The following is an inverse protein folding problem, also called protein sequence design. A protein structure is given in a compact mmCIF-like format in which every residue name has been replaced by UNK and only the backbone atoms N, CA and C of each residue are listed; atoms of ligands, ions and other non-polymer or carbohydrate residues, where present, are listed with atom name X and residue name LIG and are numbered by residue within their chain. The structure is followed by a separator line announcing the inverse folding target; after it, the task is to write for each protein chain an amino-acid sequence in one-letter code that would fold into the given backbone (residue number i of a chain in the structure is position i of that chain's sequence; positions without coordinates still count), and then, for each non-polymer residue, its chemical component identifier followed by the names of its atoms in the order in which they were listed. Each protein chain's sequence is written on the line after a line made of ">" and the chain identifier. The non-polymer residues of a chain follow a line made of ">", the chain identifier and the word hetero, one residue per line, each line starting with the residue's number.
data_IF_964167151866
#
_entry.id   IF_964167151866
#
_cell.length_a   1.000
_cell.length_b   1.000
_cell.length_c   1.000
_cell.angle_alpha   90.00
_cell.angle_beta   90.00
_cell.angle_gamma   90.00
#
_symmetry.space_group_name_H-M   'P 1'
#
loop_
_entity.id
_entity.type
_entity.pdbx_description
1 polymer ?
#
# COMPACT_ATOMS: atom_id res chain seq x y z
N UNK A 1 -14.60 63.24 34.91
CA UNK A 1 -13.86 63.11 33.49
C UNK A 1 -12.58 63.05 33.56
N UNK A 2 -11.71 62.78 34.96
CA UNK A 2 -10.69 63.18 34.66
C UNK A 2 -9.55 61.95 35.73
N UNK A 3 -10.14 60.55 35.51
CA UNK A 3 -9.49 59.34 35.87
C UNK A 3 -9.19 58.28 35.24
N UNK A 4 -9.06 58.14 33.89
CA UNK A 4 -8.81 57.30 33.12
C UNK A 4 -7.97 56.85 32.24
N UNK A 5 -6.76 58.06 32.34
CA UNK A 5 -6.00 58.27 31.11
C UNK A 5 -4.57 58.15 32.45
N UNK A 6 -4.27 57.93 33.08
CA UNK A 6 -3.47 57.81 33.69
C UNK A 6 -2.40 56.34 33.84
N UNK A 7 -3.43 55.37 33.35
CA UNK A 7 -2.96 53.91 33.81
C UNK A 7 -2.56 53.24 32.73
N UNK A 8 -1.94 54.00 31.38
CA UNK A 8 -1.06 53.14 29.77
C UNK A 8 0.01 53.92 30.07
N UNK A 9 0.35 54.25 30.66
CA UNK A 9 1.95 55.34 30.49
C UNK A 9 2.76 54.42 31.55
N UNK A 10 2.88 53.38 32.12
CA UNK A 10 4.06 52.72 32.66
C UNK A 10 4.39 51.78 32.34
N UNK A 11 3.88 50.52 31.54
CA UNK A 11 4.72 49.36 31.45
C UNK A 11 4.54 49.36 29.53
N UNK A 12 5.68 49.99 28.71
CA UNK A 12 6.47 49.45 27.94
C UNK A 12 7.66 49.63 28.13
N UNK A 13 8.50 49.19 29.27
CA UNK A 13 9.50 48.59 29.12
C UNK A 13 10.15 47.36 28.54
N UNK A 14 10.31 47.81 26.75
CA UNK A 14 10.93 46.36 26.29
C UNK A 14 12.41 46.14 27.10
N UNK A 15 12.89 45.29 27.92
CA UNK A 15 13.65 45.23 28.19
C UNK A 15 14.51 44.57 26.89
N UNK A 16 15.85 45.06 26.98
CA UNK A 16 16.36 44.64 25.58
C UNK A 16 17.33 43.35 26.12
N UNK A 17 16.81 42.35 25.68
CA UNK A 17 17.79 40.91 25.79
C UNK A 17 18.53 41.17 25.34
N UNK A 18 19.97 41.45 25.85
CA UNK A 18 20.95 41.20 24.86
C UNK A 18 21.12 40.04 23.93
N UNK A 19 21.79 40.31 22.78
CA UNK A 19 22.27 39.71 21.42
C UNK A 19 22.68 38.24 21.55
N UNK A 20 23.58 37.91 22.77
CA UNK A 20 24.24 36.84 23.38
C UNK A 20 23.52 36.01 23.62
N UNK A 21 22.41 36.66 24.73
CA UNK A 21 21.51 35.83 25.49
C UNK A 21 20.27 35.38 24.71
N UNK A 22 20.02 35.96 23.50
CA UNK A 22 19.05 35.39 21.90
C UNK A 22 20.03 34.27 21.43
N UNK A 23 20.79 34.30 21.19
CA UNK A 23 21.52 33.20 20.97
C UNK A 23 21.51 31.85 21.29
N UNK A 24 21.57 31.88 22.82
CA UNK A 24 21.59 31.02 23.31
C UNK A 24 20.29 30.51 23.96
N UNK A 25 19.60 31.34 23.75
CA UNK A 25 17.95 30.72 24.00
C UNK A 25 17.38 30.26 22.70
N UNK A 26 17.89 30.34 21.60
CA UNK A 26 17.78 29.76 20.12
C UNK A 26 18.41 28.41 20.04
N UNK A 27 19.00 28.26 20.75
CA UNK A 27 20.25 27.21 20.56
C UNK A 27 19.56 26.16 21.48
N UNK A 28 19.21 26.44 22.78
CA UNK A 28 18.05 25.58 23.33
C UNK A 28 17.28 25.11 23.23
N UNK A 29 16.19 25.85 22.42
CA UNK A 29 15.06 25.81 21.55
C UNK A 29 15.54 24.85 20.33
N UNK A 30 16.29 25.32 20.04
CA UNK A 30 16.53 24.14 18.51
C UNK A 30 17.01 22.60 19.19
N UNK A 31 17.57 22.73 20.26
CA UNK A 31 18.07 21.12 21.23
C UNK A 31 16.72 20.51 21.50
N UNK A 32 15.94 21.31 22.32
CA UNK A 32 14.27 21.07 22.64
C UNK A 32 13.52 20.71 21.71
N UNK A 33 13.58 21.17 20.44
CA UNK A 33 12.42 20.90 19.18
C UNK A 33 13.01 19.64 18.58
N UNK A 34 14.32 19.35 18.57
CA UNK A 34 15.27 17.70 18.27
C UNK A 34 14.63 16.47 19.13
N UNK A 35 14.63 17.01 20.37
CA UNK A 35 14.58 16.17 21.36
C UNK A 35 13.12 15.25 21.23
N UNK A 36 12.45 16.44 21.38
CA UNK A 36 10.97 16.31 21.21
C UNK A 36 10.22 15.51 19.92
N UNK A 37 11.12 15.32 18.53
CA UNK A 37 11.00 15.34 17.64
C UNK A 37 11.74 13.67 17.18
N UNK A 38 12.30 13.78 18.13
CA UNK A 38 13.19 12.18 17.87
C UNK A 38 12.33 10.89 19.07
N UNK A 39 11.91 11.75 20.57
CA UNK A 39 10.93 11.34 21.37
C UNK A 39 10.00 10.94 20.29
N UNK A 40 9.26 11.54 19.36
CA UNK A 40 8.17 11.49 18.79
C UNK A 40 8.23 10.44 17.59
N UNK A 41 9.67 10.55 16.95
CA UNK A 41 9.94 8.93 16.21
C UNK A 41 10.00 7.69 17.19
N UNK A 42 10.71 7.79 18.02
CA UNK A 42 10.87 6.48 19.48
C UNK A 42 9.91 6.24 19.82
N UNK A 43 8.63 6.82 19.91
CA UNK A 43 7.07 6.45 20.03
C UNK A 43 6.50 6.30 18.83
N UNK A 44 6.59 6.11 18.08
CA UNK A 44 6.15 5.66 16.51
C UNK A 44 6.84 4.61 16.18
N UNK A 45 7.96 4.50 16.46
CA UNK A 45 8.67 2.78 16.27
C UNK A 45 9.02 2.00 17.56
N UNK A 46 8.54 2.44 18.67
CA UNK A 46 8.61 1.36 19.75
C UNK A 46 6.60 0.70 19.97
N UNK A 47 5.69 1.35 18.92
CA UNK A 47 4.44 0.86 18.45
C UNK A 47 4.40 -0.73 18.04
N UNK A 48 5.69 -1.38 17.44
CA UNK A 48 5.52 -2.34 16.71
C UNK A 48 5.89 -3.43 17.86
N UNK A 49 4.94 -3.73 19.03
CA UNK A 49 4.50 -4.46 19.47
C UNK A 49 4.47 -5.93 18.78
N UNK A 50 5.89 -7.04 18.93
CA UNK A 50 5.58 -8.51 18.22
C UNK A 50 4.01 -8.52 18.81
N UNK A 51 3.42 -8.15 17.89
CA UNK A 51 1.94 -9.22 17.87
C UNK A 51 2.02 -10.55 17.15
N UNK A 52 1.85 -11.38 18.53
CA UNK A 52 2.20 -12.92 18.53
C UNK A 52 0.70 -13.43 17.62
N UNK A 53 1.18 -12.95 16.50
CA UNK A 53 -0.33 -13.53 15.79
C UNK A 53 -0.91 -14.60 15.92
N UNK A 54 -1.91 -14.54 16.68
CA UNK A 54 -2.68 -15.30 17.16
C UNK A 54 -3.88 -15.55 16.09
N UNK A 55 -3.87 -17.17 15.36
CA UNK A 55 -4.44 -17.69 15.00
C UNK A 55 -5.48 -17.89 15.59
N UNK A 56 -6.74 -16.86 15.60
CA UNK A 56 -7.91 -16.93 16.84
C UNK A 56 -9.24 -16.87 15.75
N UNK A 57 -9.48 -18.44 15.33
CA UNK A 57 -10.66 -18.71 14.58
C UNK A 57 -10.61 -18.98 13.08
N UNK A 58 -11.14 -20.19 13.12
CA UNK A 58 -11.13 -21.01 11.65
C UNK A 58 -10.24 -20.16 10.38
N UNK A 59 -8.95 -21.09 10.03
CA UNK A 59 -7.50 -21.22 9.45
C UNK A 59 -8.68 -21.89 8.34
N UNK A 60 -9.31 -20.48 7.24
CA UNK A 60 -9.77 -21.51 5.94
C UNK A 60 -8.91 -21.08 4.31
N UNK A 61 -8.53 -22.06 3.41
CA UNK A 61 -7.79 -22.00 2.36
C UNK A 61 -8.70 -22.42 1.43
N UNK A 62 -8.63 -22.14 0.00
CA UNK A 62 -9.93 -22.52 -0.66
C UNK A 62 -9.42 -22.97 -2.08
N UNK A 63 -9.94 -23.82 -2.82
CA UNK A 63 -9.70 -24.49 -4.07
C UNK A 63 -10.98 -24.02 -4.95
N UNK A 64 -11.61 -22.54 -4.52
CA UNK A 64 -12.94 -22.25 -5.11
C UNK A 64 -12.72 -21.48 -6.59
N UNK A 65 -13.20 -21.39 -7.04
CA UNK A 65 -13.66 -20.44 -8.80
C UNK A 65 -14.16 -19.23 -8.28
N UNK A 66 -14.63 -19.32 -6.88
CA UNK A 66 -15.30 -17.91 -6.28
C UNK A 66 -15.28 -17.91 -4.80
N UNK A 67 -15.10 -16.59 -4.44
CA UNK A 67 -14.81 -16.15 -2.91
C UNK A 67 -15.97 -16.44 -2.31
N UNK A 68 -16.93 -15.95 -2.80
CA UNK A 68 -18.00 -16.35 -2.00
C UNK A 68 -18.86 -17.66 -1.59
N UNK A 69 -18.57 -18.43 -2.53
CA UNK A 69 -18.48 -20.03 -2.41
C UNK A 69 -18.12 -20.67 -1.24
N UNK A 70 -19.02 -21.86 -0.48
CA UNK A 70 -18.86 -21.89 0.79
C UNK A 70 -17.85 -23.49 0.59
N UNK A 71 -18.08 -24.51 -0.56
CA UNK A 71 -17.24 -25.63 -0.91
C UNK A 71 -16.28 -25.59 -1.18
N UNK A 72 -15.67 -24.03 -1.67
CA UNK A 72 -14.19 -23.55 -1.75
C UNK A 72 -13.28 -23.26 -0.95
N UNK A 73 -14.04 -23.45 0.72
CA UNK A 73 -12.91 -23.15 1.97
C UNK A 73 -12.64 -24.62 2.09
N UNK A 74 -11.57 -24.39 2.88
CA UNK A 74 -11.19 -25.76 4.17
C UNK A 74 -11.05 -24.60 5.41
N UNK A 75 -12.11 -25.62 6.68
CA UNK A 75 -11.44 -25.01 8.09
C UNK A 75 -11.08 -25.85 8.87
N UNK A 76 -9.86 -25.33 8.98
CA UNK A 76 -9.00 -25.90 10.38
C UNK A 76 -10.04 -26.60 11.99
N UNK A 77 -10.83 -25.72 12.03
CA UNK A 77 -11.91 -26.07 13.18
C UNK A 77 -13.00 -27.42 12.50
N UNK A 78 -13.10 -27.36 11.96
CA UNK A 78 -14.07 -28.80 10.71
C UNK A 78 -13.48 -29.67 10.25
N UNK A 79 -12.13 -29.45 10.33
CA UNK A 79 -11.02 -31.04 10.25
C UNK A 79 -11.46 -31.18 8.70
N UNK A 80 -12.02 -30.61 7.74
CA UNK A 80 -13.05 -30.79 6.49
C UNK A 80 -12.97 -29.31 5.41
N UNK A 81 -13.92 -29.52 4.60
CA UNK A 81 -14.59 -28.67 4.18
C UNK A 81 -15.29 -27.57 4.84
N UNK A 82 -14.89 -26.27 4.68
CA UNK A 82 -16.18 -25.31 5.45
C UNK A 82 -17.19 -25.38 4.72
N UNK A 83 -18.35 -24.91 5.71
CA UNK A 83 -19.84 -25.34 5.57
C UNK A 83 -20.18 -23.59 5.12
N UNK A 84 -19.23 -22.37 5.08
CA UNK A 84 -19.81 -21.28 4.83
C UNK A 84 -18.50 -20.70 4.01
N UNK A 85 -19.07 -19.75 3.34
CA UNK A 85 -18.00 -18.91 2.81
C UNK A 85 -17.56 -17.80 3.62
N UNK A 86 -16.20 -16.89 3.45
CA UNK A 86 -15.70 -16.21 4.50
C UNK A 86 -16.53 -15.22 4.42
N UNK A 87 -16.67 -14.63 5.89
CA UNK A 87 -17.42 -13.24 6.22
C UNK A 87 -16.75 -12.24 7.15
N UNK A 88 -17.27 -11.29 7.76
CA UNK A 88 -16.14 -9.60 7.88
C UNK A 88 -15.58 -10.34 9.21
N UNK A 89 -16.18 -11.23 10.02
CA UNK A 89 -15.39 -12.03 11.56
C UNK A 89 -14.04 -12.76 11.04
N UNK A 90 -13.96 -13.32 9.83
CA UNK A 90 -12.84 -14.19 9.53
C UNK A 90 -11.88 -13.99 9.53
N UNK A 91 -10.85 -15.37 9.30
CA UNK A 91 -9.62 -14.90 9.61
C UNK A 91 -9.14 -15.66 7.78
N UNK A 92 -8.79 -15.30 6.91
CA UNK A 92 -8.88 -15.93 5.62
C UNK A 92 -6.78 -16.10 5.33
N UNK A 93 -6.70 -17.56 5.12
CA UNK A 93 -5.70 -18.13 5.00
C UNK A 93 -5.60 -18.65 3.41
N UNK A 94 -4.66 -18.08 2.42
CA UNK A 94 -5.34 -19.20 1.06
C UNK A 94 -3.35 -19.39 0.83
N UNK A 95 -3.48 -20.49 0.37
CA UNK A 95 -1.91 -21.46 0.36
C UNK A 95 -2.05 -22.79 -0.87
N UNK A 96 -1.27 -22.59 -1.62
CA UNK A 96 -1.48 -23.45 -3.03
C UNK A 96 -1.39 -25.39 -2.69
N UNK A 97 -0.96 -25.61 -1.09
CA UNK A 97 -0.34 -26.96 -0.96
C UNK A 97 -0.74 -27.24 0.63
N UNK A 98 -1.83 -27.06 0.66
CA UNK A 98 -2.02 -26.62 2.32
C UNK A 98 -2.57 -28.37 2.86
N UNK A 99 -1.56 -28.99 3.38
CA UNK A 99 -1.56 -30.68 4.15
C UNK A 99 -1.76 -31.08 2.64
N UNK A 100 -0.91 -31.32 1.70
CA UNK A 100 -0.64 -32.34 1.01
C UNK A 100 -1.99 -32.42 -0.45
N UNK A 101 -2.76 -31.26 -0.21
CA UNK A 101 -3.62 -31.36 -1.30
C UNK A 101 -3.67 -29.86 -2.24
N UNK A 102 -2.82 -30.20 -3.10
CA UNK A 102 -2.80 -28.95 -4.06
C UNK A 102 -3.97 -28.11 -4.70
N UNK A 103 -4.22 -27.36 -4.93
CA UNK A 103 -5.42 -26.32 -5.00
C UNK A 103 -5.43 -26.42 -6.86
N UNK A 104 -6.15 -26.97 -7.31
CA UNK A 104 -6.54 -27.11 -8.49
C UNK A 104 -7.04 -25.60 -9.31
N UNK A 105 -7.33 -24.86 -8.41
CA UNK A 105 -8.00 -23.65 -8.91
C UNK A 105 -8.08 -22.55 -7.66
N UNK A 106 -7.38 -20.91 -7.59
CA UNK A 106 -7.23 -20.01 -6.70
C UNK A 106 -8.56 -19.26 -6.55
N UNK A 107 -8.64 -19.10 -5.49
CA UNK A 107 -9.92 -18.25 -5.01
C UNK A 107 -9.91 -16.79 -6.28
N UNK A 108 -11.71 -16.42 -6.33
CA UNK A 108 -11.44 -15.39 -7.07
C UNK A 108 -12.71 -14.42 -6.50
N UNK A 109 -11.92 -12.88 -6.38
CA UNK A 109 -13.78 -12.27 -5.40
C UNK A 109 -13.99 -11.29 -6.80
N UNK A 110 -15.28 -11.84 -7.80
CA UNK A 110 -15.65 -11.61 -8.45
C UNK A 110 -17.24 -10.50 -8.16
N UNK A 111 -17.97 -10.49 -7.21
CA UNK A 111 -18.83 -9.58 -6.80
C UNK A 111 -18.37 -9.27 -5.51
N UNK A 112 -19.12 -7.66 -5.26
CA UNK A 112 -18.47 -6.38 -4.57
C UNK A 112 -19.39 -6.98 -3.27
N UNK A 113 -18.79 -6.02 -2.33
CA UNK A 113 -19.43 -6.23 -0.92
C UNK A 113 -18.53 -7.03 0.47
N UNK A 114 -17.74 -8.02 -0.44
CA UNK A 114 -17.15 -8.91 0.40
C UNK A 114 -16.23 -8.29 1.42
N UNK A 115 -16.04 -8.88 2.91
CA UNK A 115 -15.32 -8.23 4.26
C UNK A 115 -14.66 -9.21 5.01
N UNK A 116 -13.30 -9.22 5.01
CA UNK A 116 -13.09 -10.57 6.17
C UNK A 116 -12.25 -9.35 7.34
N UNK A 117 -11.70 -9.98 8.02
CA UNK A 117 -10.86 -9.29 9.34
C UNK A 117 -9.60 -9.45 8.75
N UNK A 118 -9.00 -10.43 8.62
CA UNK A 118 -7.54 -10.30 8.12
C UNK A 118 -7.24 -11.21 7.00
N UNK A 119 -6.55 -10.93 6.01
CA UNK A 119 -6.23 -12.10 4.75
C UNK A 119 -4.41 -12.56 4.63
N UNK A 120 -4.26 -13.79 4.25
CA UNK A 120 -2.87 -13.69 4.52
C UNK A 120 -2.74 -14.61 3.14
N UNK A 121 -1.95 -14.53 2.22
CA UNK A 121 -1.50 -14.98 0.91
C UNK A 121 -0.27 -15.82 1.19
N UNK A 122 -0.06 -17.19 0.88
CA UNK A 122 1.16 -17.83 0.97
C UNK A 122 1.64 -17.97 2.42
N UNK A 123 0.58 -18.52 3.33
CA UNK A 123 1.29 -18.42 4.93
C UNK A 123 1.69 -19.17 5.31
N UNK A 124 1.90 -21.03 4.34
CA UNK A 124 3.32 -21.41 4.40
C UNK A 124 3.42 -21.96 3.41
N UNK A 125 2.73 -21.84 2.01
CA UNK A 125 2.93 -22.33 0.90
C UNK A 125 2.77 -21.07 -0.13
N UNK A 126 2.79 -21.05 -1.68
CA UNK A 126 2.76 -20.28 -2.56
C UNK A 126 1.32 -19.93 -2.28
N UNK A 127 0.83 -18.70 -2.62
CA UNK A 127 -0.76 -18.87 -2.20
C UNK A 127 -1.56 -17.53 -3.06
N UNK A 128 -2.44 -17.59 -3.38
CA UNK A 128 -3.33 -16.68 -4.45
C UNK A 128 -4.66 -16.45 -4.54
N UNK A 129 -5.09 -14.75 -4.58
CA UNK A 129 -6.39 -14.30 -4.69
C UNK A 129 -6.53 -13.47 -6.12
N UNK A 130 -6.97 -13.58 -7.10
CA UNK A 130 -7.80 -12.64 -7.59
C UNK A 130 -9.15 -11.79 -7.02
N UNK A 131 -9.24 -10.95 -7.51
CA UNK A 131 -10.07 -9.67 -7.13
C UNK A 131 -10.16 -9.22 -8.53
N UNK A 132 -11.24 -9.38 -9.40
CA UNK A 132 -11.68 -9.50 -10.86
C UNK A 132 -13.13 -8.69 -11.53
N UNK A 133 -13.33 -7.86 -12.32
CA UNK A 133 -14.60 -7.29 -12.83
C UNK A 133 -14.67 -6.59 -12.11
N UNK A 134 -15.96 -6.37 -11.43
CA UNK A 134 -16.52 -5.36 -10.09
C UNK A 134 -16.37 -5.76 -8.45
N UNK A 135 -15.34 -7.18 -8.33
CA UNK A 135 -15.03 -7.64 -7.06
C UNK A 135 -14.75 -6.62 -6.13
N UNK A 136 -15.46 -6.64 -5.22
CA UNK A 136 -15.11 -5.48 -3.96
C UNK A 136 -14.56 -6.52 -2.91
N UNK A 137 -13.10 -6.24 -1.94
CA UNK A 137 -13.04 -7.02 -0.60
C UNK A 137 -11.98 -6.06 0.11
N UNK A 138 -12.77 -6.33 1.36
CA UNK A 138 -12.59 -5.28 2.42
C UNK A 138 -11.26 -6.15 3.62
N UNK A 139 -10.27 -5.73 3.79
CA UNK A 139 -10.03 -6.76 4.47
C UNK A 139 -9.26 -5.60 5.61
N UNK A 140 -10.16 -5.58 7.25
CA UNK A 140 -10.32 -4.26 8.17
C UNK A 140 -9.07 -4.21 8.67
N UNK A 141 -8.68 -5.49 8.91
CA UNK A 141 -7.18 -5.53 10.10
C UNK A 141 -5.86 -5.65 8.71
N UNK A 142 -4.97 -6.67 8.74
CA UNK A 142 -3.60 -6.55 7.74
C UNK A 142 -3.97 -7.68 6.51
N UNK A 143 -3.85 -7.06 5.37
CA UNK A 143 -3.41 -8.04 4.55
C UNK A 143 -1.56 -8.50 4.19
N UNK A 144 -1.69 -9.86 4.49
CA UNK A 144 -0.15 -9.92 4.46
C UNK A 144 -0.02 -10.97 2.74
N UNK A 145 0.62 -10.29 2.50
CA UNK A 145 1.61 -10.95 0.97
C UNK A 145 2.85 -11.30 0.95
N UNK A 146 2.46 -12.56 0.85
CA UNK A 146 3.70 -13.44 1.73
C UNK A 146 3.82 -13.26 3.01
N UNK A 147 3.62 -14.57 3.81
CA UNK A 147 4.12 -14.66 5.15
C UNK A 147 5.57 -15.33 5.39
N UNK A 148 5.32 -17.23 5.20
CA UNK A 148 6.00 -17.93 5.35
C UNK A 148 6.15 -18.77 3.59
N UNK A 149 5.58 -18.53 2.95
CA UNK A 149 5.60 -18.73 1.40
C UNK A 149 5.51 -17.49 0.54
N UNK A 150 5.56 -17.67 -0.93
CA UNK A 150 5.24 -16.55 -2.09
C UNK A 150 3.06 -16.20 -1.98
N UNK A 151 2.97 -15.26 -1.72
CA UNK A 151 1.91 -14.71 -1.69
C UNK A 151 1.53 -13.69 -2.90
N UNK A 152 0.19 -13.99 -3.61
CA UNK A 152 0.14 -13.12 -4.86
C UNK A 152 -1.30 -12.57 -4.85
N UNK A 153 -1.38 -11.53 -5.14
CA UNK A 153 -2.69 -10.70 -5.12
C UNK A 153 -2.76 -10.07 -6.84
N UNK A 154 -3.71 -10.63 -7.40
CA UNK A 154 -4.04 -10.15 -8.65
C UNK A 154 -5.98 -9.18 -8.57
N UNK A 155 -5.17 -7.95 -9.04
CA UNK A 155 -6.58 -6.93 -9.34
C UNK A 155 -6.62 -6.42 -10.48
N UNK A 156 -7.74 -6.36 -11.69
CA UNK A 156 -8.13 -6.54 -12.63
C UNK A 156 -9.61 -5.72 -12.93
N UNK A 157 -9.63 -4.77 -14.25
CA UNK A 157 -10.31 -4.67 -14.47
C UNK A 157 -11.25 -3.40 -13.43
N UNK A 158 -12.33 -3.19 -13.13
CA UNK A 158 -12.94 -2.51 -12.20
C UNK A 158 -12.63 -2.86 -10.42
N UNK A 159 -11.99 -3.89 -10.05
CA UNK A 159 -11.89 -4.33 -8.81
C UNK A 159 -11.45 -3.52 -7.93
N UNK A 160 -12.29 -3.53 -6.74
CA UNK A 160 -11.57 -2.46 -5.28
C UNK A 160 -11.14 -3.23 -4.02
N UNK A 161 -9.72 -3.53 -3.53
CA UNK A 161 -9.45 -3.84 -3.04
C UNK A 161 -9.28 -2.90 -1.89
N UNK A 162 -9.45 -3.19 0.04
CA UNK A 162 -9.13 -2.24 0.19
C UNK A 162 -8.86 -2.89 1.84
N UNK A 163 -7.54 -2.62 2.36
CA UNK A 163 -7.00 -2.93 3.07
C UNK A 163 -6.53 -1.92 4.32
N UNK A 164 -6.32 -2.35 5.67
CA UNK A 164 -6.25 -1.88 7.11
C UNK A 164 -4.79 -1.42 7.28
N UNK A 165 -4.02 -2.91 6.58
CA UNK A 165 -2.98 -2.42 6.62
C UNK A 165 -2.10 -3.81 5.54
N UNK A 166 -1.48 -3.06 4.27
CA UNK A 166 -1.05 -4.17 3.24
C UNK A 166 0.27 -4.02 3.93
N UNK A 167 0.76 -5.91 4.17
CA UNK A 167 1.78 -6.21 4.96
C UNK A 167 2.95 -7.33 3.83
N UNK A 168 3.87 -6.36 3.40
CA UNK A 168 5.30 -7.95 2.57
C UNK A 168 5.99 -8.61 3.86
N UNK A 169 5.78 -9.57 4.09
CA UNK A 169 6.08 -10.44 5.13
C UNK A 169 7.69 -10.51 5.38
N UNK A 170 7.86 -12.13 5.24
CA UNK A 170 9.16 -12.23 6.08
C UNK A 170 10.26 -12.35 5.04
N UNK A 171 11.66 -12.22 6.01
CA UNK A 171 13.06 -12.42 5.21
C UNK A 171 13.06 -13.53 4.05
N UNK A 172 13.43 -13.64 3.25
CA UNK A 172 13.54 -14.70 2.11
C UNK A 172 12.07 -15.03 1.46
N UNK A 173 11.25 -14.63 1.39
CA UNK A 173 9.91 -14.79 0.67
C UNK A 173 9.52 -13.66 0.02
N UNK A 174 8.53 -14.00 -1.21
CA UNK A 174 8.34 -12.54 -2.23
C UNK A 174 7.47 -12.67 -2.02
N UNK A 175 6.26 -11.51 -1.68
CA UNK A 175 5.19 -11.13 -1.85
C UNK A 175 5.16 -10.23 -3.07
N UNK A 176 3.67 -10.61 -4.07
CA UNK A 176 3.62 -9.79 -5.87
C UNK A 176 1.78 -9.54 -5.79
N UNK A 177 1.86 -8.59 -5.79
CA UNK A 177 0.82 -7.29 -6.12
C UNK A 177 0.60 -7.09 -7.86
N UNK A 178 -0.07 -7.69 -8.41
CA UNK A 178 -0.27 -7.52 -9.63
C UNK A 178 -1.64 -6.46 -9.87
N UNK A 179 -1.50 -5.31 -10.28
CA UNK A 179 -2.89 -4.13 -10.99
C UNK A 179 -2.39 -3.60 -12.41
N UNK A 180 -3.90 -3.99 -12.54
CA UNK A 180 -4.35 -4.33 -14.33
C UNK A 180 -5.71 -3.02 -14.60
N UNK A 181 -6.18 -2.94 -15.72
CA UNK A 181 -7.17 -2.41 -15.93
C UNK A 181 -7.09 -1.01 -15.08
N UNK A 182 -8.26 -0.38 -14.79
CA UNK A 182 -8.77 0.61 -13.76
C UNK A 182 -8.63 0.15 -12.33
N UNK A 183 -8.23 -1.21 -11.53
CA UNK A 183 -8.27 -1.52 -10.58
C UNK A 183 -7.75 -0.68 -9.62
N UNK A 184 -8.36 -0.73 -8.38
CA UNK A 184 -7.82 0.36 -7.22
C UNK A 184 -7.52 -0.30 -5.75
N UNK A 185 -6.04 -0.32 -5.01
CA UNK A 185 -6.08 -0.69 -3.89
C UNK A 185 -5.61 0.53 -2.99
N UNK A 186 -6.22 0.16 -2.06
CA UNK A 186 -6.45 1.48 -0.78
C UNK A 186 -5.50 0.49 0.11
N UNK A 187 -4.88 1.24 0.79
CA UNK A 187 -4.07 0.32 1.80
C UNK A 187 -4.24 1.42 3.27
N UNK A 188 -4.45 1.06 4.65
CA UNK A 188 -3.95 2.26 5.34
C UNK A 188 -2.55 2.32 5.64
N UNK A 189 -1.98 1.46 5.74
CA UNK A 189 -0.42 1.64 5.75
C UNK A 189 0.24 0.71 4.76
N UNK A 190 1.24 1.06 3.96
CA UNK A 190 2.07 0.03 3.55
C UNK A 190 2.85 -0.10 4.23
N UNK A 191 3.47 -1.96 4.63
CA UNK A 191 4.78 -2.39 4.99
C UNK A 191 5.88 -3.57 4.66
N UNK A 192 6.72 -3.27 4.44
CA UNK A 192 7.89 -4.28 4.44
C UNK A 192 8.25 -4.53 5.10
N UNK A 193 8.22 -5.87 5.84
CA UNK A 193 8.94 -6.78 6.74
C UNK A 193 10.21 -6.77 6.73
N UNK A 194 11.09 -6.35 7.19
CA UNK A 194 12.12 -7.15 7.41
C UNK A 194 13.34 -6.80 6.27
N UNK A 195 13.11 -5.90 6.00
CA UNK A 195 13.57 -5.42 4.96
C UNK A 195 13.81 -6.39 3.01
N UNK A 196 12.64 -7.09 3.45
CA UNK A 196 12.48 -8.08 2.39
C UNK A 196 12.73 -6.87 0.96
N UNK A 197 13.45 -6.96 -0.01
CA UNK A 197 13.46 -6.54 -1.23
C UNK A 197 13.35 -6.79 -2.47
N UNK A 198 12.23 -8.32 -2.12
CA UNK A 198 11.74 -8.74 -3.07
C UNK A 198 9.98 -8.62 -3.75
N UNK A 199 9.46 -8.16 -2.46
CA UNK A 199 8.19 -7.62 -2.96
C UNK A 199 7.93 -6.75 -3.81
N UNK A 200 7.28 -6.90 -4.26
CA UNK A 200 6.46 -5.66 -5.65
C UNK A 200 5.16 -5.46 -5.63
N UNK A 201 4.97 -4.36 -6.00
CA UNK A 201 3.58 -4.21 -6.50
C UNK A 201 3.63 -3.76 -8.17
N UNK A 202 3.73 -4.40 -8.95
CA UNK A 202 3.52 -4.32 -10.20
C UNK A 202 1.66 -3.60 -10.47
N UNK A 203 2.14 -2.70 -11.34
CA UNK A 203 1.17 -1.69 -11.94
C UNK A 203 1.04 -1.70 -13.27
N UNK A 204 0.01 -1.55 -13.67
CA UNK A 204 0.24 -1.31 -15.91
C UNK A 204 -1.67 -0.66 -16.07
N UNK A 205 -2.12 -0.21 -17.08
CA UNK A 205 -3.22 0.72 -17.29
C UNK A 205 -2.92 2.03 -16.49
N UNK A 206 -4.37 1.91 -16.20
CA UNK A 206 -4.73 3.43 -14.99
C UNK A 206 -4.95 2.82 -13.71
N UNK A 207 -4.61 1.66 -13.49
CA UNK A 207 -4.46 0.97 -12.06
C UNK A 207 -3.58 2.35 -11.25
N UNK A 208 -4.74 2.11 -9.77
CA UNK A 208 -4.65 2.95 -8.83
C UNK A 208 -4.48 2.58 -7.64
N UNK A 209 -2.94 2.51 -6.95
CA UNK A 209 -2.02 2.49 -5.65
C UNK A 209 -2.61 3.66 -4.86
N UNK A 210 -3.34 3.57 -3.59
CA UNK A 210 -3.55 4.60 -2.94
C UNK A 210 -3.19 4.38 -1.13
N UNK A 211 -2.38 4.80 -0.56
CA UNK A 211 -1.69 4.78 1.06
C UNK A 211 -1.90 6.19 1.67
N UNK A 212 -2.62 5.43 2.71
CA UNK A 212 -2.35 6.74 4.07
C UNK A 212 -1.81 7.11 4.30
N UNK A 213 -1.57 8.50 4.50
CA UNK A 213 -0.41 9.59 5.53
C UNK A 213 0.37 10.00 3.82
N UNK A 214 1.50 10.79 4.64
CA UNK A 214 2.70 11.42 3.35
C UNK A 214 3.60 10.14 2.86
N UNK A 215 3.60 9.63 2.21
CA UNK A 215 4.69 8.63 1.59
C UNK A 215 5.38 8.96 0.68
N UNK A 216 5.36 10.48 0.53
CA UNK A 216 6.08 11.36 -0.57
C UNK A 216 7.56 11.30 -0.42
N UNK A 217 8.95 10.57 -1.31
CA UNK A 217 10.05 10.73 -1.03
C UNK A 217 10.36 9.39 -0.11
N UNK A 218 9.43 8.50 0.10
CA UNK A 218 9.94 7.14 0.45
C UNK A 218 10.81 6.13 -0.35
N UNK A 219 10.62 6.86 -1.82
CA UNK A 219 11.64 5.91 -2.87
C UNK A 219 11.37 4.49 -2.89
N UNK A 220 9.89 4.31 -2.72
CA UNK A 220 9.09 2.51 -2.80
C UNK A 220 9.49 2.90 -4.76
N UNK A 221 8.87 4.17 -5.26
CA UNK A 221 8.87 4.35 -7.13
C UNK A 221 9.53 3.62 -7.11
N UNK A 222 9.61 2.79 -8.61
CA UNK A 222 10.57 1.71 -9.12
C UNK A 222 11.32 1.28 -8.62
N UNK A 223 11.35 0.78 -7.17
CA UNK A 223 12.00 0.25 -6.76
C UNK A 223 11.38 -1.10 -6.05
N UNK A 224 9.90 -1.04 -5.71
CA UNK A 224 9.12 -2.29 -4.70
C UNK A 224 7.74 -1.51 -6.12
N UNK A 225 7.27 -0.32 -6.02
CA UNK A 225 6.35 0.30 -6.92
C UNK A 225 6.70 0.43 -8.49
N UNK A 226 6.56 -0.42 -8.97
CA UNK A 226 6.87 -0.82 -10.68
C UNK A 226 5.66 -0.54 -11.43
N UNK A 227 6.27 0.24 -12.49
CA UNK A 227 5.41 -0.19 -13.75
C UNK A 227 5.59 -0.94 -14.83
N UNK A 228 4.86 -1.94 -15.02
CA UNK A 228 5.23 -3.43 -15.51
C UNK A 228 4.74 -2.81 -16.96
N UNK A 229 4.08 -1.97 -17.74
CA UNK A 229 4.33 -1.76 -19.22
C UNK A 229 5.78 -0.99 -19.58
N UNK A 230 6.38 -1.17 -20.78
CA UNK A 230 7.64 -0.75 -21.67
C UNK A 230 7.61 0.77 -21.19
N UNK A 231 8.64 1.45 -20.56
CA UNK A 231 8.78 2.91 -20.76
C UNK A 231 8.05 3.04 -19.76
N UNK A 232 6.73 2.90 -19.16
CA UNK A 232 5.59 3.30 -18.49
C UNK A 232 6.55 4.14 -17.10
N UNK A 233 5.82 4.72 -16.29
CA UNK A 233 6.65 5.26 -14.97
C UNK A 233 5.57 5.42 -13.98
N UNK A 234 6.14 5.34 -12.94
CA UNK A 234 4.98 5.70 -11.95
C UNK A 234 5.55 7.12 -11.39
N UNK A 235 3.71 7.57 -11.20
CA UNK A 235 3.74 8.51 -10.64
C UNK A 235 3.24 9.11 -9.35
N UNK A 236 3.62 10.02 -8.41
CA UNK A 236 3.58 10.34 -6.86
C UNK A 236 2.61 11.30 -6.53
N UNK A 237 1.47 11.21 -6.11
CA UNK A 237 1.19 12.64 -5.58
C UNK A 237 0.33 12.56 -3.92
N UNK A 238 0.93 13.27 -3.35
CA UNK A 238 0.57 13.51 -1.94
C UNK A 238 -0.39 14.40 -1.61
N UNK A 239 -2.28 14.08 -1.64
CA UNK A 239 -2.95 14.58 -1.62
C UNK A 239 -3.34 15.27 -0.07
N UNK A 240 -2.61 16.32 -0.16
CA UNK A 240 -3.21 16.83 1.49
C UNK A 240 -4.69 17.28 1.46
N UNK A 241 -5.71 17.37 1.24
CA UNK A 241 -6.66 17.47 1.73
C UNK A 241 -7.47 15.95 1.99
N UNK A 242 -7.04 14.76 1.46
CA UNK A 242 -7.43 13.58 1.73
C UNK A 242 -6.22 12.75 2.57
N UNK A 243 -5.34 13.43 2.76
CA UNK A 243 -4.23 12.84 3.58
C UNK A 243 -3.73 11.28 2.98
N UNK A 244 -3.84 11.66 2.30
CA UNK A 244 -3.17 10.31 1.32
C UNK A 244 -2.01 10.10 0.42
N UNK A 245 -1.53 9.21 -0.14
CA UNK A 245 -0.73 9.35 -1.21
C UNK A 245 -0.99 8.59 -2.19
N UNK A 246 -1.19 8.89 -3.44
CA UNK A 246 -1.48 8.15 -4.92
C UNK A 246 -0.44 7.87 -5.93
N UNK A 247 -0.47 6.02 -6.15
CA UNK A 247 0.48 6.28 -6.86
C UNK A 247 -0.39 5.58 -8.26
N UNK A 248 0.05 6.02 -9.42
CA UNK A 248 -0.60 5.86 -11.01
C UNK A 248 0.18 5.61 -12.01
N UNK A 249 -0.08 4.49 -12.91
CA UNK A 249 0.72 4.57 -13.85
C UNK A 249 0.52 5.93 -14.77
N UNK A 250 2.14 6.23 -15.59
CA UNK A 250 1.96 6.97 -16.17
C UNK A 250 2.28 6.44 -17.45
N UNK A 251 1.44 6.20 -18.49
CA UNK A 251 1.80 5.45 -19.75
C UNK A 251 2.90 6.60 -20.50
N UNK A 252 3.97 6.28 -21.48
CA UNK A 252 4.69 6.74 -21.81
C UNK A 252 4.33 8.15 -22.68
N UNK A 253 4.78 8.94 -22.59
CA UNK A 253 4.30 10.21 -22.84
C UNK A 253 4.12 9.79 -24.63
N UNK A 254 3.20 9.66 -25.51
CA UNK A 254 3.01 9.15 -26.89
C UNK A 254 3.57 10.45 -27.62
N UNK A 255 4.02 11.56 -27.16
CA UNK A 255 5.20 12.57 -27.15
C UNK A 255 6.68 11.51 -27.95
N UNK A 256 6.76 10.50 -27.32
CA UNK A 256 8.29 9.53 -28.06
C UNK A 256 8.08 8.75 -28.73
N UNK A 257 6.93 8.37 -28.96
CA UNK A 257 6.44 7.75 -30.25
C UNK A 257 5.82 8.09 -31.19
N UNK A 258 5.16 9.72 -31.17
CA UNK A 258 5.04 10.66 -31.74
C UNK A 258 6.25 11.54 -32.92
N UNK A 259 7.28 11.67 -31.71
CA UNK A 259 8.63 12.02 -32.22
C UNK A 259 9.49 11.02 -32.98
N UNK A 260 9.66 9.55 -32.79
CA UNK A 260 10.10 9.11 -33.77
C UNK A 260 9.19 8.21 -34.97
N UNK A 261 7.83 8.57 -34.76
CA UNK A 261 6.92 8.25 -36.07
C UNK A 261 7.61 9.58 -36.88
N UNK A 262 7.57 11.18 -36.93
CA UNK A 262 7.54 12.10 -37.21
C UNK A 262 9.35 12.02 -37.76
N UNK A 263 10.38 11.53 -37.02
CA UNK A 263 11.57 11.59 -37.14
C UNK A 263 12.32 10.32 -38.36
N UNK A 264 11.76 9.43 -38.03
CA UNK A 264 11.63 8.80 -39.10
C UNK A 264 11.33 8.69 -40.55
N UNK A 265 9.33 9.18 -40.27
CA UNK A 265 8.92 10.01 -41.67
C UNK A 265 9.58 11.15 -42.51
N UNK A 266 10.53 12.18 -41.66
CA UNK A 266 11.06 12.98 -42.36
C UNK A 266 12.63 12.35 -43.22
N UNK A 267 13.11 11.59 -42.29
CA UNK A 267 14.15 10.87 -42.94
C UNK A 267 13.83 9.86 -44.13
N UNK A 268 12.58 9.38 -43.91
CA UNK A 268 12.09 8.19 -45.40
C UNK A 268 11.72 9.41 -46.43
N UNK A 269 10.97 10.62 -46.43
CA UNK A 269 10.74 11.47 -46.98
C UNK A 269 11.77 12.25 -47.91
N UNK A 270 12.94 12.48 -47.13
CA UNK A 270 14.01 12.67 -47.63
C UNK A 270 14.96 11.87 -48.15
N UNK A 271 14.82 10.52 -48.24
CA UNK A 271 15.46 9.71 -49.23
C UNK A 271 14.59 9.15 -50.74
N UNK A 272 13.14 9.61 -50.64
CA UNK A 272 12.17 9.42 -51.76
C UNK A 272 12.64 10.64 -52.92
N UNK A 273 12.39 12.03 -52.18
CA UNK A 273 12.76 13.30 -52.75
C UNK A 273 14.35 13.78 -53.45
N UNK A 274 15.51 13.13 -52.80
CA UNK A 274 16.57 13.45 -53.34
C UNK A 274 17.14 12.53 -54.54
N UNK A 275 16.02 12.71 -55.79
CA UNK A 275 16.41 12.33 -56.75
C UNK A 275 15.46 13.57 -58.14
#
# INVERSE_FOLDING_TARGET
>A
MILYFVFRLVFSGRVSVPAEKRKCMREKENKMKKILTLVALVAIATGAQADTLTWGSSLGGGDGTTFATNNNWWSADDAGLSTHAPTAADFVAIDDDLFTNPLATMPTVSAGGQQITQLILGAESAGQLGVVGSGSLTVTGGAYISHLGTGTLNLSDTSYFLAGNLIFGNTGVSGVVNMTGSSILHAGVLTYLNGDVTSTINMTDSAWLIINGDQSGMGYENSRILASGAGESIAVVYNATDLRTEYTVIPEPATLSLVALLGGGMLWIRKRFMI
#
